data_IF_617360413748
#
_entry.id   IF_617360413748
#
_cell.length_a   1.000
_cell.length_b   1.000
_cell.length_c   1.000
_cell.angle_alpha   90.00
_cell.angle_beta   90.00
_cell.angle_gamma   90.00
#
_symmetry.space_group_name_H-M   'P 1'
#
loop_
_entity.id
_entity.type
_entity.pdbx_description
1 polymer ?
#
# COMPACT_ATOMS: atom_id res chain seq x y z
N UNK A 1 21.45 -37.90 -31.72
CA UNK A 1 21.14 -36.65 -32.14
C UNK A 1 19.40 -36.05 -31.58
N UNK A 2 18.66 -36.85 -31.07
CA UNK A 2 17.26 -36.20 -30.44
C UNK A 2 17.45 -35.03 -29.22
N UNK A 3 18.60 -36.27 -28.89
CA UNK A 3 18.59 -35.40 -27.26
C UNK A 3 19.60 -34.01 -27.14
N UNK A 4 20.34 -33.94 -28.28
CA UNK A 4 21.15 -32.38 -28.16
C UNK A 4 20.76 -31.49 -29.21
N UNK A 5 19.50 -32.21 -29.88
CA UNK A 5 18.31 -30.99 -30.51
C UNK A 5 17.22 -30.56 -29.19
N UNK A 6 17.02 -31.51 -28.57
CA UNK A 6 16.48 -31.03 -27.34
C UNK A 6 17.34 -29.97 -26.38
N UNK A 7 18.13 -30.74 -25.71
CA UNK A 7 18.88 -29.64 -24.72
C UNK A 7 18.85 -28.32 -25.57
N UNK A 8 19.62 -28.21 -26.98
CA UNK A 8 19.64 -26.57 -27.25
C UNK A 8 18.69 -26.00 -27.55
N UNK A 9 17.25 -26.67 -28.19
CA UNK A 9 16.10 -25.96 -27.77
C UNK A 9 15.78 -25.27 -26.36
N UNK A 10 15.89 -26.15 -25.81
CA UNK A 10 15.78 -25.85 -23.96
C UNK A 10 16.59 -24.50 -23.81
N UNK A 11 18.11 -24.63 -24.09
CA UNK A 11 18.61 -23.81 -23.66
C UNK A 11 18.36 -22.34 -24.54
N UNK A 12 18.07 -22.13 -25.89
CA UNK A 12 17.80 -21.42 -26.45
C UNK A 12 16.42 -20.90 -25.74
N UNK A 13 15.21 -21.24 -25.94
CA UNK A 13 14.11 -20.89 -24.51
C UNK A 13 14.87 -20.11 -23.50
N UNK A 14 15.30 -21.03 -22.04
CA UNK A 14 15.85 -20.09 -21.23
C UNK A 14 16.14 -18.80 -21.31
N UNK A 15 17.45 -19.07 -22.31
CA UNK A 15 17.83 -17.78 -22.86
C UNK A 15 16.88 -16.52 -23.72
N UNK A 16 16.44 -17.05 -24.23
CA UNK A 16 15.01 -15.73 -24.97
C UNK A 16 14.37 -15.94 -23.56
N UNK A 17 14.05 -16.46 -22.64
CA UNK A 17 13.08 -15.61 -21.39
C UNK A 17 14.05 -14.92 -20.60
N UNK A 18 14.84 -15.56 -20.14
CA UNK A 18 15.58 -14.54 -19.94
C UNK A 18 16.29 -12.90 -20.22
N UNK A 19 16.18 -12.86 -21.63
CA UNK A 19 16.19 -11.88 -22.06
C UNK A 19 15.33 -10.82 -22.49
N UNK A 20 13.70 -11.36 -22.46
CA UNK A 20 12.67 -10.53 -22.02
C UNK A 20 12.08 -10.23 -20.66
N UNK A 21 13.19 -11.17 -19.85
CA UNK A 21 12.69 -10.75 -18.54
C UNK A 21 13.21 -9.42 -18.10
N UNK A 22 14.86 -9.25 -18.51
CA UNK A 22 15.59 -8.26 -18.26
C UNK A 22 14.95 -7.19 -19.37
N UNK A 23 14.29 -6.88 -20.60
CA UNK A 23 13.83 -6.18 -21.31
C UNK A 23 13.20 -6.11 -20.46
N UNK A 24 11.42 -6.50 -19.97
CA UNK A 24 10.18 -6.23 -19.12
C UNK A 24 10.81 -5.47 -17.81
N UNK A 25 11.85 -5.97 -17.50
CA UNK A 25 11.98 -5.39 -15.88
C UNK A 25 12.56 -3.85 -16.37
N UNK A 26 14.03 -3.61 -17.11
CA UNK A 26 14.79 -2.89 -17.00
C UNK A 26 15.22 -1.56 -18.17
N UNK A 27 14.32 -1.98 -19.31
CA UNK A 27 13.92 -0.53 -20.24
C UNK A 27 12.63 -0.03 -20.28
N UNK A 28 12.51 1.22 -20.75
CA UNK A 28 11.01 1.75 -20.40
C UNK A 28 10.05 0.92 -21.71
N UNK A 29 9.52 0.72 -21.65
CA UNK A 29 8.24 -0.07 -22.74
C UNK A 29 7.27 0.89 -23.14
N UNK A 30 6.78 1.57 -23.94
CA UNK A 30 5.88 2.29 -24.13
C UNK A 30 4.56 0.79 -24.19
N UNK A 31 3.23 0.99 -23.89
CA UNK A 31 2.43 0.13 -23.71
C UNK A 31 1.96 -0.64 -25.34
N UNK A 32 2.23 0.56 -26.45
CA UNK A 32 1.95 0.04 -27.53
C UNK A 32 3.23 -1.08 -28.35
N UNK A 33 4.26 -1.40 -27.47
CA UNK A 33 5.13 -2.19 -27.78
C UNK A 33 4.95 -3.32 -27.02
N UNK A 34 4.53 -3.17 -25.71
CA UNK A 34 3.48 -4.29 -24.99
C UNK A 34 2.52 -4.78 -25.78
N UNK A 35 1.90 -4.06 -26.10
CA UNK A 35 0.53 -5.03 -27.25
C UNK A 35 1.05 -5.58 -28.33
N UNK A 36 2.22 -5.57 -28.65
CA UNK A 36 2.78 -6.09 -30.09
C UNK A 36 3.48 -7.15 -29.60
N UNK A 37 4.29 -7.18 -28.04
CA UNK A 37 4.89 -8.37 -27.87
C UNK A 37 4.59 -9.02 -26.64
N UNK A 38 3.01 -8.85 -26.10
CA UNK A 38 2.22 -9.12 -25.44
C UNK A 38 2.62 -10.74 -25.16
N UNK A 39 3.16 -11.75 -25.75
CA UNK A 39 2.94 -13.32 -25.56
C UNK A 39 4.96 -13.70 -25.54
N UNK A 40 5.62 -12.72 -25.32
CA UNK A 40 6.74 -12.66 -24.97
C UNK A 40 7.50 -11.82 -23.83
N UNK A 41 6.74 -10.52 -23.63
CA UNK A 41 7.05 -9.54 -22.32
C UNK A 41 6.97 -10.92 -21.00
N UNK A 42 7.59 -10.03 -19.81
CA UNK A 42 7.42 -10.90 -18.60
C UNK A 42 6.63 -10.16 -17.77
N UNK A 43 5.03 -10.33 -17.70
CA UNK A 43 3.92 -9.64 -16.67
C UNK A 43 3.77 -9.08 -15.92
N UNK A 44 4.55 -10.07 -15.12
CA UNK A 44 4.81 -9.55 -13.84
C UNK A 44 5.46 -8.83 -13.74
N UNK A 45 7.31 -8.75 -14.51
CA UNK A 45 8.07 -7.48 -14.19
C UNK A 45 7.19 -5.90 -15.41
N UNK A 46 6.59 -6.88 -16.29
CA UNK A 46 5.46 -5.38 -16.75
C UNK A 46 4.66 -4.25 -15.64
N UNK A 47 3.80 -5.15 -15.02
CA UNK A 47 2.91 -4.65 -13.56
C UNK A 47 4.31 -3.87 -13.06
N UNK A 48 4.57 -4.65 -12.17
CA UNK A 48 5.71 -3.30 -11.12
C UNK A 48 6.85 -2.64 -11.95
N UNK A 49 7.12 -2.17 -13.15
CA UNK A 49 8.33 -1.39 -13.64
C UNK A 49 8.13 -0.64 -14.36
N UNK A 50 6.73 -1.08 -14.96
CA UNK A 50 6.21 -0.21 -16.09
C UNK A 50 5.37 0.75 -15.56
N UNK A 51 4.91 2.11 -16.16
CA UNK A 51 3.92 3.14 -15.69
C UNK A 51 3.21 2.71 -17.19
N UNK A 52 2.09 2.03 -16.49
CA UNK A 52 0.62 1.71 -16.97
C UNK A 52 -0.83 2.66 -16.86
N UNK A 53 -1.11 2.60 -17.78
CA UNK A 53 -2.47 3.15 -17.57
C UNK A 53 -3.73 2.36 -17.16
N UNK A 54 -4.74 2.74 -16.27
CA UNK A 54 -5.88 1.98 -16.05
C UNK A 54 -6.06 1.16 -17.17
N UNK A 55 -6.52 2.05 -18.05
CA UNK A 55 -6.81 1.54 -19.67
C UNK A 55 -6.60 -0.02 -20.40
N UNK A 56 -4.78 0.60 -19.95
CA UNK A 56 -4.21 -0.93 -20.21
C UNK A 56 -4.89 -1.67 -19.36
N UNK A 57 -4.41 -1.75 -18.38
CA UNK A 57 -4.83 -2.52 -16.92
C UNK A 57 -5.59 -3.21 -17.35
N UNK A 58 -7.05 -2.72 -17.52
CA UNK A 58 -8.28 -3.12 -18.06
C UNK A 58 -8.38 -4.29 -19.56
N UNK A 59 -7.42 -3.87 -20.45
CA UNK A 59 -7.03 -4.82 -21.33
C UNK A 59 -6.77 -5.71 -21.02
N UNK A 60 -5.79 -5.68 -20.26
CA UNK A 60 -4.87 -6.64 -19.85
C UNK A 60 -5.13 -7.50 -18.44
N UNK A 61 -6.39 -7.45 -18.40
CA UNK A 61 -6.73 -7.71 -16.44
C UNK A 61 -6.54 -9.48 -16.17
N UNK A 62 -6.26 -10.26 -17.35
CA UNK A 62 -6.33 -11.68 -17.15
C UNK A 62 -4.55 -11.41 -16.85
N UNK A 63 -3.73 -10.77 -17.51
CA UNK A 63 -2.54 -11.05 -17.83
C UNK A 63 -1.22 -10.48 -16.74
N UNK A 64 -1.86 -9.28 -16.57
CA UNK A 64 -1.12 -8.10 -15.57
C UNK A 64 -0.96 -9.29 -14.13
N UNK A 65 -0.11 -8.57 -13.51
CA UNK A 65 0.25 -9.61 -11.98
C UNK A 65 -0.48 -8.34 -10.95
N UNK A 66 -1.59 -9.25 -10.12
CA UNK A 66 -2.54 -8.09 -9.34
C UNK A 66 -1.79 -7.35 -8.58
N UNK A 67 -0.52 -8.12 -7.49
CA UNK A 67 0.22 -7.96 -6.64
C UNK A 67 1.19 -6.40 -7.19
N UNK A 68 1.43 -6.88 -8.09
CA UNK A 68 2.54 -5.82 -8.28
C UNK A 68 1.49 -4.81 -8.91
N UNK A 69 0.46 -4.66 -9.69
CA UNK A 69 -0.49 -3.51 -10.30
C UNK A 69 -0.98 -2.89 -8.71
N UNK A 70 -1.48 -3.44 -7.69
CA UNK A 70 -1.66 -2.98 -6.76
C UNK A 70 -0.31 -1.96 -5.69
N UNK A 71 0.38 -2.57 -5.52
CA UNK A 71 1.64 -2.18 -5.09
C UNK A 71 2.33 -0.64 -5.72
N UNK A 72 3.00 -1.36 -6.99
CA UNK A 72 3.51 -0.20 -7.67
C UNK A 72 2.98 0.69 -8.66
N UNK A 73 1.89 0.66 -9.15
CA UNK A 73 1.03 1.28 -10.11
C UNK A 73 0.16 2.45 -9.13
N UNK A 74 -0.06 3.85 -9.67
CA UNK A 74 -1.33 4.78 -9.24
C UNK A 74 -2.44 4.31 -9.46
N UNK A 75 -3.41 4.30 -8.86
CA UNK A 75 -4.56 3.60 -9.29
C UNK A 75 -5.15 4.31 -8.74
N UNK A 76 -6.53 5.06 -9.56
CA UNK A 76 -7.55 5.65 -9.04
C UNK A 76 -8.54 4.54 -8.05
N UNK A 77 -9.55 5.56 -7.14
CA UNK A 77 -10.22 4.53 -6.39
C UNK A 77 -11.63 3.80 -7.65
N UNK A 78 -12.05 4.46 -8.24
CA UNK A 78 -12.90 3.80 -9.19
C UNK A 78 -11.94 2.71 -10.08
N UNK A 79 -11.20 2.58 -10.19
CA UNK A 79 -10.47 1.85 -10.43
C UNK A 79 -10.45 0.51 -9.56
N UNK A 80 -9.66 1.14 -8.42
CA UNK A 80 -10.06 -0.24 -7.19
C UNK A 80 -11.39 -0.44 -7.22
N UNK A 81 -12.32 0.36 -6.83
CA UNK A 81 -13.67 -0.51 -6.90
C UNK A 81 -14.39 -1.44 -8.02
N UNK A 82 -13.88 -1.10 -9.50
CA UNK A 82 -14.32 -1.71 -10.39
C UNK A 82 -13.34 -3.11 -10.35
N UNK A 83 -12.44 -3.05 -9.60
CA UNK A 83 -11.18 -4.47 -9.62
C UNK A 83 -10.87 -5.17 -8.03
N UNK A 84 -12.21 -4.76 -7.52
CA UNK A 84 -12.29 -4.85 -5.56
C UNK A 84 -11.92 -6.17 -5.34
N UNK A 85 -12.15 -7.42 -6.50
CA UNK A 85 -12.08 -8.63 -6.07
C UNK A 85 -10.33 -9.24 -6.70
N UNK A 86 -9.69 -8.38 -7.27
CA UNK A 86 -8.46 -8.94 -7.96
C UNK A 86 -7.14 -7.84 -7.20
N UNK A 87 -7.74 -6.97 -6.82
CA UNK A 87 -6.44 -5.96 -5.87
C UNK A 87 -6.12 -6.62 -4.72
N UNK A 88 -4.92 -6.19 -4.32
CA UNK A 88 -4.46 -7.23 -2.67
C UNK A 88 -4.40 -5.76 -2.06
N UNK A 89 -5.33 -6.27 -1.03
CA UNK A 89 -6.02 -4.84 -0.23
C UNK A 89 -5.11 -4.57 0.78
N UNK A 90 -4.28 -5.31 0.77
CA UNK A 90 -2.93 -4.61 1.87
C UNK A 90 -2.01 -3.29 1.15
N UNK A 91 -1.52 -4.15 -0.21
CA UNK A 91 -1.07 -3.28 -0.96
C UNK A 91 -1.88 -1.56 -1.47
N UNK A 92 -3.36 -1.92 -1.47
CA UNK A 92 -4.00 -1.06 -1.76
C UNK A 92 -4.13 -0.15 -0.52
N UNK A 93 -3.88 -0.16 0.96
CA UNK A 93 -4.00 0.40 2.35
C UNK A 93 -2.75 1.17 2.44
N UNK A 94 -1.48 0.38 1.92
CA UNK A 94 -0.29 0.50 2.39
C UNK A 94 0.69 1.59 1.15
N UNK A 95 0.00 1.72 -0.09
CA UNK A 95 0.71 2.37 -1.32
C UNK A 95 0.12 3.28 -1.95
N UNK A 96 -1.05 3.44 -1.71
CA UNK A 96 -2.21 4.17 -2.44
C UNK A 96 -2.83 5.33 -1.29
N UNK A 97 -3.01 6.45 -2.40
CA UNK A 97 -3.93 7.64 -1.44
C UNK A 97 -5.29 7.38 -1.30
N UNK A 98 -5.88 6.58 -0.09
CA UNK A 98 -7.38 6.67 0.18
C UNK A 98 -7.87 8.00 0.58
N UNK A 99 -9.02 8.23 -0.06
CA UNK A 99 -10.49 8.81 0.64
C UNK A 99 -10.50 8.42 1.66
N UNK A 100 -10.98 9.42 2.59
CA UNK A 100 -11.82 8.73 4.22
C UNK A 100 -13.18 8.28 3.78
N UNK A 101 -13.74 8.53 2.64
CA UNK A 101 -15.14 8.00 1.86
C UNK A 101 -14.82 6.70 1.06
N UNK A 102 -13.75 6.21 0.83
CA UNK A 102 -13.33 4.91 0.05
C UNK A 102 -13.24 4.51 0.83
N UNK A 103 -12.18 4.43 2.14
CA UNK A 103 -12.18 3.16 3.11
C UNK A 103 -13.26 3.41 4.09
N UNK A 104 -14.37 4.55 4.34
CA UNK A 104 -15.50 3.47 4.94
C UNK A 104 -16.53 2.69 4.20
N UNK A 105 -16.31 2.89 2.83
CA UNK A 105 -16.87 1.84 1.92
C UNK A 105 -16.99 0.81 1.87
N UNK A 106 -15.15 0.28 2.02
CA UNK A 106 -14.64 -0.72 1.95
C UNK A 106 -13.63 -1.34 3.67
N UNK A 107 -14.43 -0.24 4.52
CA UNK A 107 -13.91 -0.63 5.61
C UNK A 107 -13.63 -2.41 6.18
N UNK A 108 -14.27 -3.23 6.00
CA UNK A 108 -13.83 -4.49 6.31
C UNK A 108 -13.21 -5.44 5.25
N UNK A 109 -12.45 -4.35 4.73
CA UNK A 109 -11.37 -5.33 3.42
C UNK A 109 -9.96 -4.46 3.57
N UNK A 110 -10.29 -3.22 3.92
CA UNK A 110 -8.80 -2.21 4.15
C UNK A 110 -7.62 -2.59 4.94
N UNK A 111 -6.33 -2.70 5.37
CA UNK A 111 -6.16 -2.94 5.74
C UNK A 111 -5.57 -1.78 7.11
N UNK A 112 -6.65 -2.23 8.38
CA UNK A 112 -6.51 -0.89 9.63
C UNK A 112 -4.92 -0.48 9.72
N UNK A 113 -4.27 -1.39 10.16
CA UNK A 113 -2.86 -1.43 10.54
C UNK A 113 -2.15 -0.46 9.38
N UNK A 114 -2.13 -0.77 8.27
CA UNK A 114 -1.63 0.17 6.96
C UNK A 114 -2.36 1.50 7.15
N UNK A 115 -3.59 1.52 7.01
CA UNK A 115 -4.15 2.99 6.87
C UNK A 115 -4.17 3.83 8.06
N UNK A 116 -3.59 3.09 9.69
CA UNK A 116 -3.00 3.87 10.61
C UNK A 116 -1.89 4.65 10.42
N UNK A 117 -0.94 3.98 9.62
CA UNK A 117 0.49 3.98 9.60
C UNK A 117 0.60 4.91 8.68
N UNK A 118 -0.15 4.81 7.30
CA UNK A 118 0.35 5.83 6.06
C UNK A 118 -0.66 6.45 5.13
N UNK A 119 -1.89 6.11 5.86
CA UNK A 119 -2.70 7.39 5.41
C UNK A 119 -2.99 8.81 6.40
N UNK A 120 -3.39 9.89 5.45
CA UNK A 120 -3.99 11.12 6.12
C UNK A 120 -5.10 10.78 6.94
N UNK A 121 -5.45 10.74 8.59
CA UNK A 121 -6.60 11.05 9.21
C UNK A 121 -7.32 11.81 9.65
N UNK A 122 -8.27 12.15 9.25
CA UNK A 122 -9.25 13.38 10.24
C UNK A 122 -9.35 12.06 11.34
N UNK A 123 -9.55 13.66 12.54
CA UNK A 123 -9.74 13.19 13.83
C UNK A 123 -11.13 12.47 13.88
N UNK A 124 -12.38 13.13 13.04
CA UNK A 124 -13.71 12.90 12.82
C UNK A 124 -13.75 11.22 12.97
N UNK A 125 -12.75 10.77 12.08
CA UNK A 125 -12.48 9.43 11.43
C UNK A 125 -12.06 8.87 12.31
N UNK A 126 -10.64 9.15 12.73
CA UNK A 126 -10.34 8.32 13.73
C UNK A 126 -11.51 8.56 15.17
N UNK A 127 -12.40 8.99 15.36
CA UNK A 127 -13.29 8.93 16.33
C UNK A 127 -14.69 7.49 15.47
N UNK A 128 -14.99 7.72 14.46
CA UNK A 128 -15.59 6.78 13.92
C UNK A 128 -15.25 5.06 13.84
N UNK A 129 -14.23 5.05 13.82
CA UNK A 129 -13.21 3.70 13.59
C UNK A 129 -12.05 3.30 14.87
N UNK A 130 -12.80 3.96 16.21
CA UNK A 130 -11.87 4.08 17.07
C UNK A 130 -11.32 2.41 17.73
N UNK A 131 -12.35 1.98 17.51
CA UNK A 131 -11.80 0.25 17.67
C UNK A 131 -11.13 -0.47 16.45
N UNK A 132 -10.77 -0.11 15.06
CA UNK A 132 -10.91 -0.47 14.12
C UNK A 132 -9.45 -0.13 13.58
N UNK A 133 -9.14 1.09 14.12
CA UNK A 133 -7.41 2.27 14.06
C UNK A 133 -6.48 1.56 15.07
N UNK A 134 -5.04 1.21 14.37
CA UNK A 134 -3.95 0.81 15.52
C UNK A 134 -3.36 2.03 16.04
N UNK A 135 -3.62 2.52 17.25
CA UNK A 135 -3.16 3.51 18.33
C UNK A 135 -1.71 3.51 18.09
N UNK A 136 -1.25 2.74 17.99
CA UNK A 136 0.16 2.95 18.46
C UNK A 136 0.79 3.88 17.03
N UNK A 137 0.29 3.21 15.87
CA UNK A 137 0.42 4.43 14.33
C UNK A 137 -0.59 5.53 14.64
N UNK A 138 -1.64 5.79 15.19
CA UNK A 138 -2.14 7.38 15.31
C UNK A 138 -2.11 8.10 15.75
N UNK A 139 -1.00 7.74 17.00
CA UNK A 139 0.09 8.19 18.01
C UNK A 139 1.67 9.00 17.28
N UNK A 140 1.95 7.87 16.41
CA UNK A 140 3.13 8.12 15.74
C UNK A 140 3.21 8.75 14.89
N UNK A 141 1.99 8.59 13.82
CA UNK A 141 2.10 9.18 12.33
C UNK A 141 1.26 10.85 12.14
N UNK A 142 -0.16 9.98 13.03
CA UNK A 142 -1.00 11.48 13.02
C UNK A 142 -0.73 12.50 13.47
N UNK A 143 -1.41 13.83 13.03
CA UNK A 143 -1.24 14.96 13.61
C UNK A 143 -2.48 14.93 14.16
N UNK A 144 -2.61 14.89 15.69
CA UNK A 144 -3.32 15.09 16.45
C UNK A 144 -3.15 16.27 17.92
N UNK A 145 -4.82 16.96 17.90
CA UNK A 145 -5.08 18.00 18.74
C UNK A 145 -5.01 17.62 20.22
N UNK A 146 -4.57 18.87 20.99
CA UNK A 146 -4.85 18.13 22.61
C UNK A 146 -5.79 17.23 22.86
N UNK A 147 -7.04 17.89 22.35
CA UNK A 147 -8.37 17.78 23.01
C UNK A 147 -8.99 16.34 22.21
N UNK A 148 -7.91 16.01 21.62
CA UNK A 148 -8.33 14.67 20.98
C UNK A 148 -7.59 13.70 21.81
N UNK A 149 -6.50 14.00 21.99
CA UNK A 149 -5.87 13.56 23.23
C UNK A 149 -6.17 12.99 24.24
N UNK A 150 -6.75 13.95 24.67
CA UNK A 150 -7.35 13.94 26.12
C UNK A 150 -8.49 13.18 26.22
N UNK A 151 -9.33 12.95 24.72
CA UNK A 151 -10.94 12.03 24.75
C UNK A 151 -10.16 10.46 24.76
N UNK A 152 -8.66 10.25 23.91
CA UNK A 152 -8.41 9.04 24.39
C UNK A 152 -7.59 8.52 25.00
N UNK A 153 -7.22 9.36 26.13
CA UNK A 153 -5.77 9.18 27.01
C UNK A 153 -5.34 7.52 27.19
N UNK A 154 -6.33 6.79 27.22
CA UNK A 154 -6.67 5.49 27.21
C UNK A 154 -5.87 4.60 26.07
N UNK A 155 -6.41 5.27 25.26
CA UNK A 155 -5.57 4.14 23.90
C UNK A 155 -4.48 4.49 23.25
N UNK A 156 -4.23 6.21 23.38
CA UNK A 156 -2.92 6.45 22.72
C UNK A 156 -1.51 6.43 23.47
N UNK A 157 -0.26 6.55 22.84
CA UNK A 157 0.90 5.79 23.24
C UNK A 157 1.87 7.24 24.06
N UNK A 158 1.56 7.48 25.25
CA UNK A 158 1.82 8.84 25.88
C UNK A 158 3.34 9.18 25.65
N UNK A 159 4.08 7.65 25.48
CA UNK A 159 5.42 7.63 25.11
C UNK A 159 6.15 8.61 24.14
N UNK A 160 5.04 8.31 22.87
CA UNK A 160 5.41 9.36 21.47
C UNK A 160 5.03 10.39 21.65
N UNK A 161 3.53 10.18 22.40
CA UNK A 161 3.45 11.93 22.72
C UNK A 161 4.63 12.77 23.19
N UNK A 162 5.25 12.70 24.05
CA UNK A 162 6.16 13.38 25.46
C UNK A 162 7.16 13.59 23.93
N UNK A 163 7.91 12.87 23.19
CA UNK A 163 8.70 12.69 22.60
C UNK A 163 8.52 13.69 21.51
N UNK A 164 7.23 13.93 20.70
CA UNK A 164 6.91 14.82 19.63
C UNK A 164 6.78 16.15 20.00
N UNK A 165 7.58 16.81 19.55
CA UNK A 165 7.99 18.86 19.89
C UNK A 165 6.86 19.66 19.78
N UNK A 166 5.94 18.99 18.56
CA UNK A 166 4.68 19.66 18.77
C UNK A 166 3.77 20.01 19.65
N UNK A 167 3.88 19.17 20.59
CA UNK A 167 3.26 19.37 22.21
C UNK A 167 3.93 20.45 22.67
N UNK A 168 2.85 21.57 23.67
CA UNK A 168 3.38 22.60 24.42
C UNK A 168 4.01 21.52 25.80
N UNK A 169 4.83 22.53 26.10
CA UNK A 169 5.67 21.47 27.68
C UNK A 169 4.29 21.87 28.90
N UNK A 170 3.88 22.60 28.52
CA UNK A 170 2.54 22.65 29.30
C UNK A 170 1.53 21.44 29.45
N UNK A 171 1.34 21.14 28.60
CA UNK A 171 0.35 19.86 27.82
C UNK A 171 1.48 18.61 28.60
N UNK A 172 2.76 18.26 28.04
CA UNK A 172 3.38 17.21 28.30
C UNK A 172 3.77 17.33 30.02
N UNK A 173 3.84 18.23 30.97
CA UNK A 173 3.79 18.60 32.17
C UNK A 173 2.34 17.51 32.90
N UNK A 174 1.22 18.31 32.26
CA UNK A 174 0.22 17.93 32.64
C UNK A 174 -0.20 16.44 32.40
N UNK A 175 0.99 15.33 31.72
CA UNK A 175 1.00 14.17 31.68
C UNK A 175 1.52 13.10 32.61
N UNK A 176 2.55 13.93 33.33
CA UNK A 176 3.19 13.10 34.44
C UNK A 176 2.08 13.01 36.01
N UNK A 177 1.21 13.23 35.00
CA UNK A 177 -0.21 13.26 36.55
C UNK A 177 -1.19 11.96 35.87
N UNK A 178 -0.94 11.97 34.60
CA UNK A 178 -2.24 10.72 33.97
C UNK A 178 -0.74 9.87 33.67
N UNK A 179 -0.04 9.89 32.81
CA UNK A 179 0.57 8.40 32.12
C UNK A 179 1.54 7.81 33.43
N UNK A 180 1.97 8.61 34.07
CA UNK A 180 2.46 8.11 35.65
C UNK A 180 2.06 6.74 36.09
N UNK A 181 0.21 6.50 36.43
CA UNK A 181 -0.32 5.54 36.42
C UNK A 181 -0.53 4.26 35.94
N UNK A 182 -0.19 4.38 34.63
CA UNK A 182 0.19 3.14 33.54
C UNK A 182 1.42 2.78 33.26
N UNK A 183 2.30 3.38 33.28
CA UNK A 183 3.73 2.76 33.17
C UNK A 183 4.19 1.75 34.21
N UNK A 184 3.10 1.54 35.61
CA UNK A 184 3.30 0.97 36.82
C UNK A 184 2.72 0.06 36.89
N UNK A 185 1.53 -0.84 35.51
CA UNK A 185 0.78 -2.25 36.07
C UNK A 185 1.19 -2.93 34.79
#
# INVERSE_FOLDING_TARGET
MNDLISAKKEVEFFLMNLIWGKISACQKLSEDFIREFQDKVCWKEISAYQKLSENFIREFQDKVDWKEISEYQTLSEDFIREFRAKVVWEEISTCQTLSEDFMREFQDKVDWYWISACQKLSENFMREFQDKVDWYWITTCQKLSEDFIREFQNEVYWEKISENPEFSENFKIKLIGIGYQHVKN
#
